data_IF_280347116522
#
_entry.id   IF_280347116522
#
_cell.length_a   1.000
_cell.length_b   1.000
_cell.length_c   1.000
_cell.angle_alpha   90.00
_cell.angle_beta   90.00
_cell.angle_gamma   90.00
#
_symmetry.space_group_name_H-M   'P 1'
#
loop_
_entity.id
_entity.type
_entity.pdbx_description
1 polymer ?
#
# COMPACT_ATOMS: atom_id res chain seq x y z
N UNK A 1 11.97 -11.39 10.67
CA UNK A 1 11.32 -10.82 9.02
C UNK A 1 10.47 -9.94 9.48
N UNK A 2 10.77 -8.68 8.67
CA UNK A 2 10.42 -6.84 9.03
C UNK A 2 10.43 -6.68 7.51
N UNK A 3 9.74 -5.38 8.08
CA UNK A 3 9.76 -4.30 6.77
C UNK A 3 11.07 -3.86 6.61
N UNK A 4 11.86 -4.07 5.29
CA UNK A 4 12.95 -3.38 5.29
C UNK A 4 13.09 -1.96 4.46
N UNK A 5 12.53 -1.68 3.66
CA UNK A 5 11.85 -0.63 2.68
C UNK A 5 10.87 -0.16 3.00
N UNK A 6 10.50 1.03 2.64
CA UNK A 6 9.32 1.95 2.43
C UNK A 6 9.71 2.64 1.35
N UNK A 7 8.84 2.85 -0.05
CA UNK A 7 8.75 3.89 -1.01
C UNK A 7 7.33 4.52 -0.85
N UNK A 8 7.57 6.18 -0.58
CA UNK A 8 5.90 6.86 -0.89
C UNK A 8 6.57 7.27 -2.01
N UNK A 9 5.71 7.29 -3.53
CA UNK A 9 5.78 7.68 -4.69
C UNK A 9 4.56 8.46 -5.07
N UNK A 10 4.84 10.12 -5.03
CA UNK A 10 3.95 10.71 -6.02
C UNK A 10 3.52 10.06 -7.61
N UNK A 11 2.57 10.07 -7.75
CA UNK A 11 2.09 9.47 -8.94
C UNK A 11 0.80 10.54 -9.45
N UNK A 12 0.94 12.06 -9.19
CA UNK A 12 0.13 13.11 -9.76
C UNK A 12 0.16 13.20 -11.18
N UNK A 13 1.39 12.63 -12.17
CA UNK A 13 1.70 12.51 -13.11
C UNK A 13 0.69 11.29 -14.15
N UNK A 14 -0.40 10.39 -13.62
CA UNK A 14 -0.42 9.30 -14.05
C UNK A 14 -2.25 9.31 -13.46
N UNK A 15 -2.73 10.67 -12.62
CA UNK A 15 -3.70 10.40 -11.92
C UNK A 15 -3.87 11.47 -11.07
N UNK A 16 -4.59 12.80 -11.26
CA UNK A 16 -4.55 13.40 -9.84
C UNK A 16 -4.90 12.92 -8.11
N UNK A 17 -4.30 13.35 -7.41
CA UNK A 17 -4.02 13.09 -6.21
C UNK A 17 -3.33 11.52 -5.64
N UNK A 18 -3.02 10.63 -6.97
CA UNK A 18 -2.89 9.85 -6.75
C UNK A 18 -1.11 9.43 -6.07
N UNK A 19 -1.42 8.57 -4.89
CA UNK A 19 0.11 8.03 -4.19
C UNK A 19 0.34 6.61 -4.07
N UNK A 20 1.75 6.38 -4.57
CA UNK A 20 1.86 5.18 -4.66
C UNK A 20 2.62 4.45 -3.14
N UNK A 21 2.16 3.15 -2.53
CA UNK A 21 2.96 3.30 -1.28
C UNK A 21 3.13 1.70 -1.39
N UNK A 22 5.03 1.42 -1.48
CA UNK A 22 5.53 0.34 -1.75
C UNK A 22 6.10 -0.07 -0.68
N UNK A 23 5.85 -0.98 0.01
CA UNK A 23 6.20 -2.18 1.29
C UNK A 23 7.22 -2.53 1.05
N UNK A 24 8.59 -3.31 0.96
CA UNK A 24 9.16 -4.72 0.85
C UNK A 24 9.88 -4.78 2.08
N UNK A 25 9.40 -6.44 2.34
CA UNK A 25 10.02 -6.85 3.42
C UNK A 25 11.46 -7.77 3.23
N UNK A 26 12.23 -7.90 4.11
CA UNK A 26 13.52 -8.46 4.10
C UNK A 26 13.61 -9.84 3.24
N UNK A 27 14.54 -10.08 2.41
CA UNK A 27 14.32 -11.22 1.34
C UNK A 27 13.49 -11.29 0.19
N UNK A 28 12.87 -9.93 -0.25
CA UNK A 28 11.41 -9.48 -0.55
C UNK A 28 10.30 -9.98 -0.06
N UNK A 29 10.02 -10.94 0.64
CA UNK A 29 8.80 -10.94 1.43
C UNK A 29 8.25 -10.49 2.55
N UNK A 30 7.21 -10.14 2.93
CA UNK A 30 6.59 -9.44 3.88
C UNK A 30 5.01 -10.71 4.00
N UNK A 31 4.95 -11.44 5.26
CA UNK A 31 3.95 -12.49 4.95
C UNK A 31 3.04 -11.92 5.54
N UNK A 32 1.80 -11.70 4.31
CA UNK A 32 1.15 -10.83 4.00
C UNK A 32 0.09 -12.12 3.30
N UNK A 33 -0.86 -12.77 3.98
CA UNK A 33 -1.49 -13.69 3.39
C UNK A 33 -3.11 -13.33 2.96
N UNK A 34 -4.13 -14.28 2.36
CA UNK A 34 -5.45 -13.58 2.40
C UNK A 34 -6.44 -13.46 3.11
N UNK A 35 -6.03 -13.77 4.75
CA UNK A 35 -6.67 -13.05 5.73
C UNK A 35 -5.98 -12.18 6.29
N UNK A 36 -5.43 -11.17 5.73
CA UNK A 36 -4.43 -10.20 6.08
C UNK A 36 -5.54 -8.74 5.57
N UNK A 37 -6.35 -9.53 4.43
CA UNK A 37 -7.20 -7.91 3.44
C UNK A 37 -8.44 -7.96 4.11
N UNK A 38 -9.10 -7.15 3.91
CA UNK A 38 -8.63 -5.41 3.45
C UNK A 38 -7.45 -5.37 4.86
N UNK A 39 -6.08 -4.63 3.41
CA UNK A 39 -4.96 -4.25 4.06
C UNK A 39 -5.27 -2.51 3.83
N UNK A 40 -4.68 -2.07 5.24
CA UNK A 40 -4.83 -0.50 5.26
C UNK A 40 -3.47 -0.20 5.26
N UNK A 41 -3.59 0.89 4.62
CA UNK A 41 -2.15 1.81 4.72
C UNK A 41 -2.52 3.33 4.85
N UNK A 42 -1.98 4.05 5.60
CA UNK A 42 -2.76 5.43 5.82
C UNK A 42 -1.17 6.30 5.29
N UNK A 43 -1.26 6.99 4.48
CA UNK A 43 -0.42 8.17 4.34
C UNK A 43 -0.69 9.60 4.62
N UNK A 44 -0.17 9.93 5.62
CA UNK A 44 -0.08 11.27 6.03
C UNK A 44 1.05 12.49 5.15
N UNK A 45 0.55 13.45 4.23
CA UNK A 45 1.13 14.50 3.27
C UNK A 45 1.20 15.72 3.89
N UNK A 46 2.16 16.20 4.41
CA UNK A 46 1.84 17.63 5.16
C UNK A 46 1.58 17.81 6.92
N UNK A 47 1.18 18.84 7.18
CA UNK A 47 1.48 19.04 8.88
C UNK A 47 -0.61 18.75 8.96
N UNK A 48 -1.07 17.89 9.18
CA UNK A 48 -1.95 17.56 8.90
C UNK A 48 -3.13 18.38 9.52
N UNK A 49 -4.33 19.05 9.39
CA UNK A 49 -5.10 19.73 9.83
C UNK A 49 -6.12 18.55 10.30
N UNK A 50 -6.86 18.35 11.17
CA UNK A 50 -7.96 16.72 11.39
C UNK A 50 -8.71 16.77 9.95
N UNK A 51 -8.65 15.79 9.24
CA UNK A 51 -9.04 15.57 8.14
C UNK A 51 -7.93 15.48 6.65
N UNK A 52 -6.76 15.89 6.98
CA UNK A 52 -6.02 15.82 5.72
C UNK A 52 -5.42 14.48 5.33
N UNK A 53 -5.56 13.52 6.43
CA UNK A 53 -5.32 12.44 5.73
C UNK A 53 -6.45 11.53 5.07
N UNK A 54 -5.41 11.11 3.94
CA UNK A 54 -6.43 10.92 2.85
C UNK A 54 -6.37 8.91 3.33
N UNK A 55 -7.31 8.46 4.54
CA UNK A 55 -7.52 6.84 4.78
C UNK A 55 -7.99 6.16 2.87
N UNK A 56 -7.32 5.48 2.16
CA UNK A 56 -7.89 4.82 1.17
C UNK A 56 -8.05 3.25 2.05
N UNK A 57 -8.90 2.14 2.06
CA UNK A 57 -9.29 1.27 2.21
C UNK A 57 -9.39 0.35 1.17
N UNK A 58 -8.69 -0.62 1.01
CA UNK A 58 -8.85 -1.98 0.01
C UNK A 58 -9.67 -2.64 0.19
N UNK A 59 -10.21 -3.14 -0.72
CA UNK A 59 -11.27 -4.52 -0.67
C UNK A 59 -10.79 -5.24 -0.95
N UNK A 60 -11.03 -7.06 -0.67
CA UNK A 60 -10.21 -7.77 -1.13
C UNK A 60 -10.39 -8.22 -2.90
N UNK A 61 -11.80 -7.33 -3.49
CA UNK A 61 -11.39 -7.50 -5.48
C UNK A 61 -10.65 -5.78 -5.83
N UNK A 62 -9.80 -5.22 -5.34
CA UNK A 62 -8.61 -4.53 -5.25
C UNK A 62 -7.61 -4.73 -5.18
N UNK A 63 -7.91 -5.97 -4.50
CA UNK A 63 -5.81 -6.47 -4.39
C UNK A 63 -5.69 -7.80 -5.10
N UNK A 64 -4.85 -8.22 -5.58
CA UNK A 64 -4.26 -9.51 -6.29
C UNK A 64 -3.13 -9.65 -6.04
N UNK A 65 -2.76 -11.38 -5.31
CA UNK A 65 -1.26 -11.45 -5.38
C UNK A 65 -0.77 -12.10 -6.90
N UNK A 66 0.40 -11.73 -6.84
CA UNK A 66 1.05 -12.20 -8.24
C UNK A 66 0.84 -14.49 -8.14
N UNK A 67 1.18 -14.85 -9.08
CA UNK A 67 1.58 -16.18 -9.06
C UNK A 67 2.46 -16.74 -8.26
N UNK A 68 3.48 -16.17 -7.43
CA UNK A 68 4.23 -16.85 -6.68
C UNK A 68 3.88 -16.47 -5.26
N UNK A 69 2.96 -15.65 -4.75
CA UNK A 69 2.37 -15.07 -3.97
C UNK A 69 3.04 -14.75 -2.96
N UNK A 70 4.51 -13.62 -3.27
CA UNK A 70 4.90 -13.05 -2.71
C UNK A 70 4.76 -11.34 -2.71
N UNK A 71 3.83 -11.25 -3.42
CA UNK A 71 3.86 -9.64 -3.70
C UNK A 71 2.10 -9.71 -3.88
N UNK A 72 1.73 -8.91 -2.94
CA UNK A 72 0.53 -8.15 -3.29
C UNK A 72 0.11 -6.71 -3.95
N UNK A 73 -0.81 -6.52 -4.88
CA UNK A 73 -1.16 -5.47 -5.48
C UNK A 73 -2.30 -5.57 -4.84
N UNK A 74 -2.49 -4.21 -4.76
CA UNK A 74 -3.69 -3.44 -4.42
C UNK A 74 -4.20 -2.13 -5.54
N UNK A 75 -5.24 -2.03 -6.12
CA UNK A 75 -5.23 -0.87 -6.56
C UNK A 75 -7.15 -0.55 -6.96
N UNK A 76 -7.60 0.51 -6.60
CA UNK A 76 -8.41 1.14 -6.78
C UNK A 76 -8.59 1.77 -8.12
#
# INVERSE_FOLDING_TARGET
NGIVKIVVQDRSKKAARQVKVKVKGKNGNYPLTSTDVPVRAVVGVGNPAAGECTETAFTPLDCKFNGKQDTLKCKQ
#
